data_IF_598571507098
#
_entry.id   IF_598571507098
#
_cell.length_a   1.000
_cell.length_b   1.000
_cell.length_c   1.000
_cell.angle_alpha   90.00
_cell.angle_beta   90.00
_cell.angle_gamma   90.00
#
_symmetry.space_group_name_H-M   'P 1'
#
loop_
_entity.id
_entity.type
_entity.pdbx_description
1 polymer ?
#
# COMPACT_ATOMS: atom_id res chain seq x y z
N UNK A 1 -10.34 -2.82 1.64
CA UNK A 1 -10.69 -2.22 2.93
C UNK A 1 -10.29 -1.01 3.53
N UNK A 2 -11.13 -0.23 4.44
CA UNK A 2 -10.65 0.63 5.04
C UNK A 2 -11.04 0.75 6.52
N UNK A 3 -10.17 0.50 7.28
CA UNK A 3 -9.82 0.19 8.32
C UNK A 3 -9.92 1.74 9.20
N UNK A 4 -10.55 1.36 10.32
CA UNK A 4 -10.80 2.68 11.48
C UNK A 4 -8.99 3.08 11.86
N UNK A 5 -8.21 3.83 11.70
CA UNK A 5 -6.97 4.35 11.84
C UNK A 5 -6.67 5.19 13.02
N UNK A 6 -6.22 4.89 13.79
CA UNK A 6 -5.49 5.81 15.05
C UNK A 6 -3.68 6.14 14.53
N UNK A 7 -3.97 7.67 14.01
CA UNK A 7 -2.29 8.26 13.72
C UNK A 7 -1.32 7.44 14.96
N UNK A 8 -0.26 7.03 14.66
CA UNK A 8 1.07 7.02 15.08
C UNK A 8 0.99 5.35 16.54
N UNK A 9 -0.67 4.61 16.47
CA UNK A 9 -0.98 3.80 17.11
C UNK A 9 -0.90 2.07 16.44
N UNK A 10 -0.03 2.26 15.97
CA UNK A 10 0.35 1.01 15.24
C UNK A 10 -0.58 -0.17 15.56
N UNK A 11 -0.26 -0.69 17.00
CA UNK A 11 -1.16 -1.86 17.49
C UNK A 11 -2.63 -1.71 17.42
N UNK A 12 -3.18 -0.74 18.05
CA UNK A 12 -4.91 -0.69 17.43
C UNK A 12 -4.92 -0.80 16.05
N UNK A 13 -4.39 -0.06 14.86
CA UNK A 13 -4.52 0.09 13.44
C UNK A 13 -4.10 -1.49 12.96
N UNK A 14 -2.97 -2.45 13.71
CA UNK A 14 -2.52 -3.38 13.46
C UNK A 14 -3.65 -4.60 13.78
N UNK A 15 -4.56 -4.44 14.77
CA UNK A 15 -5.51 -5.65 15.60
C UNK A 15 -6.82 -5.20 14.20
N UNK A 16 -7.01 -3.87 14.33
CA UNK A 16 -8.49 -3.60 13.35
C UNK A 16 -8.36 -4.43 11.69
N UNK A 17 -6.76 -4.40 11.28
CA UNK A 17 -6.23 -4.70 9.80
C UNK A 17 -6.80 -6.43 10.19
N UNK A 18 -6.08 -7.06 11.04
CA UNK A 18 -6.37 -8.80 11.33
C UNK A 18 -7.56 -8.62 11.35
N UNK A 19 -8.14 -7.85 12.10
CA UNK A 19 -10.12 -8.26 12.33
C UNK A 19 -10.63 -8.24 11.00
N UNK A 20 -10.50 -7.12 9.50
CA UNK A 20 -10.98 -7.14 8.86
C UNK A 20 -10.31 -7.89 7.63
N UNK A 21 -9.03 -8.36 7.98
CA UNK A 21 -8.43 -9.58 7.14
C UNK A 21 -9.42 -11.15 7.21
N UNK A 22 -9.55 -11.49 8.67
CA UNK A 22 -10.75 -12.16 8.20
C UNK A 22 -11.60 -12.30 8.64
N UNK A 23 -12.35 -10.93 8.53
CA UNK A 23 -13.63 -11.16 8.19
C UNK A 23 -13.89 -10.87 6.62
N UNK A 24 -12.87 -10.20 5.52
CA UNK A 24 -13.26 -10.68 3.83
C UNK A 24 -12.96 -12.31 3.74
N UNK A 25 -12.30 -12.79 4.69
CA UNK A 25 -11.80 -14.04 4.12
C UNK A 25 -13.25 -14.94 4.75
N UNK A 26 -13.88 -14.69 5.54
CA UNK A 26 -15.52 -15.80 5.68
C UNK A 26 -16.40 -15.49 4.58
N UNK A 27 -15.95 -13.92 3.55
CA UNK A 27 -16.82 -13.37 2.55
C UNK A 27 -15.95 -14.30 0.76
N UNK A 28 -14.45 -15.21 1.27
CA UNK A 28 -14.04 -15.65 -0.06
C UNK A 28 -13.27 -14.83 -0.66
N UNK A 29 -12.82 -13.68 -0.03
CA UNK A 29 -12.18 -12.72 -0.43
C UNK A 29 -10.47 -13.59 -0.66
N UNK A 30 -10.06 -12.97 -2.12
CA UNK A 30 -8.84 -13.40 -2.59
C UNK A 30 -7.89 -12.04 -2.63
N UNK A 31 -8.30 -11.21 -2.88
CA UNK A 31 -7.13 -10.28 -3.05
C UNK A 31 -7.63 -8.96 -1.65
N UNK A 32 -6.51 -8.88 -1.00
CA UNK A 32 -7.52 -8.02 0.00
C UNK A 32 -6.63 -6.72 -0.01
N UNK A 33 -7.07 -5.19 -0.31
CA UNK A 33 -5.76 -3.73 -0.34
C UNK A 33 -6.71 -3.26 0.91
N UNK A 34 -5.58 -2.49 1.71
CA UNK A 34 -5.16 -1.44 2.88
C UNK A 34 -5.05 -0.40 2.35
N UNK A 35 -5.50 1.22 2.53
CA UNK A 35 -4.76 2.16 2.73
C UNK A 35 -3.04 2.30 2.41
N UNK A 36 -2.51 3.23 1.71
CA UNK A 36 -1.25 3.76 2.01
C UNK A 36 -0.96 3.88 3.87
N UNK A 37 0.13 3.61 4.08
CA UNK A 37 0.99 3.60 5.44
C UNK A 37 -0.56 3.42 6.42
N UNK A 38 -1.44 2.57 6.20
CA UNK A 38 -2.72 2.08 7.41
C UNK A 38 -2.22 1.66 8.29
N UNK A 39 -0.40 1.25 8.60
CA UNK A 39 -0.09 0.58 9.73
C UNK A 39 -0.18 1.99 11.16
N UNK A 40 0.89 3.13 10.58
CA UNK A 40 0.97 3.64 11.17
C UNK A 40 -0.23 5.46 10.85
N UNK A 41 -0.66 5.31 10.26
CA UNK A 41 -1.79 6.70 9.75
C UNK A 41 -0.78 6.95 8.83
N UNK A 42 -1.47 7.70 7.52
CA UNK A 42 -0.51 8.96 7.06
C UNK A 42 -0.12 9.96 7.69
N UNK A 43 -0.72 10.72 7.96
CA UNK A 43 -0.16 12.13 9.29
C UNK A 43 0.28 12.17 9.98
N UNK A 44 1.20 11.26 10.22
CA UNK A 44 2.37 11.14 11.13
C UNK A 44 3.23 12.02 11.30
N UNK A 45 3.46 12.70 10.17
CA UNK A 45 4.35 13.79 10.03
C UNK A 45 5.67 14.19 10.71
N UNK A 46 6.50 14.40 11.07
CA UNK A 46 8.09 14.34 11.78
C UNK A 46 8.03 13.38 12.99
N UNK A 47 7.20 12.56 13.24
CA UNK A 47 6.98 11.29 13.69
C UNK A 47 7.81 9.73 13.42
N UNK A 48 7.89 9.37 11.94
CA UNK A 48 8.18 9.08 10.67
C UNK A 48 9.94 9.29 10.83
N UNK A 49 10.57 10.54 11.22
CA UNK A 49 11.79 10.34 11.56
C UNK A 49 12.30 9.21 13.37
N UNK A 50 10.86 8.97 13.94
CA UNK A 50 11.41 8.23 14.88
C UNK A 50 11.71 6.93 15.05
N UNK A 51 12.73 6.45 15.59
CA UNK A 51 13.06 5.47 15.24
C UNK A 51 11.64 4.50 16.07
N UNK A 52 10.93 4.53 17.40
CA UNK A 52 10.50 4.21 17.89
C UNK A 52 9.12 3.87 16.99
N UNK A 53 8.23 4.47 16.23
CA UNK A 53 7.30 4.45 15.55
C UNK A 53 7.38 3.40 14.15
N UNK A 54 8.58 3.13 14.08
CA UNK A 54 8.95 2.50 12.90
C UNK A 54 9.11 0.95 13.12
N UNK A 55 10.08 0.81 14.33
CA UNK A 55 9.99 0.18 14.81
C UNK A 55 9.03 -0.63 15.50
N UNK A 56 7.93 0.05 15.58
CA UNK A 56 6.80 -0.50 16.19
C UNK A 56 5.82 -0.53 14.77
N UNK A 57 5.80 0.13 13.78
CA UNK A 57 4.92 -0.15 12.30
C UNK A 57 5.78 -0.97 12.04
N UNK A 58 6.98 -1.87 11.98
CA UNK A 58 7.18 -3.33 11.61
C UNK A 58 7.17 -4.30 12.58
N UNK A 59 6.86 -4.18 13.61
CA UNK A 59 6.75 -5.15 14.34
C UNK A 59 5.01 -5.16 14.57
N UNK A 60 4.05 -4.09 14.42
CA UNK A 60 3.23 -4.79 13.86
C UNK A 60 2.96 -5.02 12.53
N UNK A 61 3.38 -5.20 11.53
CA UNK A 61 3.49 -5.96 9.90
C UNK A 61 3.65 -7.13 10.45
N UNK A 62 4.74 -7.76 10.84
CA UNK A 62 4.97 -9.48 11.27
C UNK A 62 3.87 -10.21 12.39
N UNK A 63 3.06 -9.04 13.31
CA UNK A 63 2.42 -9.75 14.14
C UNK A 63 0.69 -9.69 13.01
N UNK A 64 0.83 -9.12 12.12
CA UNK A 64 -0.20 -9.23 11.05
C UNK A 64 0.06 -10.20 10.04
N UNK A 65 1.06 -10.76 9.54
CA UNK A 65 1.42 -11.62 8.75
C UNK A 65 1.59 -12.67 9.96
N UNK A 66 1.75 -12.90 10.71
CA UNK A 66 1.62 -14.41 11.91
C UNK A 66 0.10 -14.52 12.42
N UNK A 67 -0.52 -13.48 12.52
CA UNK A 67 -2.02 -13.58 13.23
C UNK A 67 -3.03 -13.71 11.53
N UNK A 68 -2.52 -13.63 10.89
CA UNK A 68 -3.48 -14.27 9.39
C UNK A 68 -2.55 -15.43 8.56
N UNK A 69 -1.73 -16.09 9.20
CA UNK A 69 -0.97 -17.16 8.19
C UNK A 69 -2.27 -18.39 7.71
N UNK A 70 -3.13 -18.18 8.49
CA UNK A 70 -3.80 -19.57 7.76
C UNK A 70 -5.03 -18.87 6.52
N UNK A 71 -4.76 -17.27 6.47
CA UNK A 71 -5.74 -16.95 5.10
C UNK A 71 -5.05 -17.13 3.94
N UNK A 72 -5.81 -17.45 2.89
CA UNK A 72 -5.39 -17.73 1.34
C UNK A 72 -5.99 -16.85 0.67
N UNK A 73 -5.02 -15.51 0.93
CA UNK A 73 -5.32 -14.50 0.46
C UNK A 73 -4.05 -13.57 -0.56
N UNK A 74 -3.78 -12.89 -1.25
CA UNK A 74 -3.23 -11.95 -1.28
C UNK A 74 -3.27 -10.85 -0.67
N UNK A 75 -2.36 -10.23 0.40
CA UNK A 75 -2.74 -9.17 1.15
C UNK A 75 -1.89 -7.89 0.92
N UNK A 76 -2.49 -6.82 0.74
CA UNK A 76 -1.51 -6.05 0.51
C UNK A 76 -1.88 -4.76 1.84
N UNK A 77 -0.75 -4.23 2.34
CA UNK A 77 -0.66 -3.86 3.68
C UNK A 77 0.16 -2.49 3.85
N UNK A 78 -0.65 -1.09 3.95
CA UNK A 78 0.80 0.60 3.68
C UNK A 78 1.29 0.40 4.78
N UNK A 79 2.88 0.53 4.79
CA UNK A 79 3.72 0.33 5.95
C UNK A 79 5.10 1.73 5.92
N UNK A 80 5.40 1.91 6.62
CA UNK A 80 6.92 2.40 6.13
C UNK A 80 7.49 1.34 6.55
N UNK A 81 8.80 1.28 5.62
CA UNK A 81 9.91 0.40 5.36
C UNK A 81 11.10 1.01 5.56
N UNK A 82 12.38 0.75 6.43
CA UNK A 82 13.37 1.69 6.24
C UNK A 82 14.65 0.46 5.80
N UNK A 83 14.91 1.10 4.69
CA UNK A 83 16.37 -0.17 3.86
C UNK A 83 17.65 0.62 3.62
N UNK A 84 18.64 0.07 3.87
CA UNK A 84 20.16 0.75 3.80
C UNK A 84 19.87 2.65 4.00
N UNK A 85 19.40 2.60 5.37
CA UNK A 85 19.54 4.27 5.47
C UNK A 85 18.77 5.21 5.43
N UNK A 86 17.78 5.04 4.54
CA UNK A 86 16.44 5.35 3.61
C UNK A 86 14.99 4.90 4.17
N UNK A 87 14.29 5.95 4.32
CA UNK A 87 13.06 5.08 4.36
C UNK A 87 11.64 5.20 3.23
N UNK A 88 10.94 4.20 3.23
CA UNK A 88 10.17 4.10 1.27
C UNK A 88 8.61 4.03 3.10
N UNK A 89 8.03 4.36 1.74
CA UNK A 89 6.55 4.28 2.06
C UNK A 89 6.18 3.09 1.00
N UNK A 90 5.66 1.62 1.43
CA UNK A 90 5.88 0.74 1.10
C UNK A 90 4.28 0.07 0.87
N UNK A 91 3.74 -0.31 -0.05
CA UNK A 91 3.04 -1.72 0.11
C UNK A 91 3.47 -3.07 0.19
N UNK A 92 3.26 -3.69 1.39
CA UNK A 92 3.80 -4.76 1.96
C UNK A 92 2.68 -6.14 1.57
N UNK A 93 3.43 -6.95 0.51
CA UNK A 93 2.26 -7.96 0.47
C UNK A 93 2.70 -9.07 1.15
N UNK A 94 1.00 -9.63 1.26
CA UNK A 94 1.17 -11.25 2.63
C UNK A 94 0.74 -12.37 1.49
N UNK A 95 1.36 -13.25 2.02
CA UNK A 95 0.60 -14.53 1.31
C UNK A 95 0.68 -15.53 2.62
N UNK A 96 -0.29 -15.84 3.16
CA UNK A 96 -0.03 -17.44 4.17
C UNK A 96 1.04 -17.24 5.18
N UNK A 97 1.01 -15.97 5.54
CA UNK A 97 1.86 -15.96 6.99
C UNK A 97 3.54 -15.38 6.55
N UNK A 98 3.26 -15.11 5.20
CA UNK A 98 4.74 -14.51 4.65
C UNK A 98 4.73 -13.29 4.05
N UNK A 99 5.48 -12.36 4.26
CA UNK A 99 6.09 -11.05 3.12
C UNK A 99 6.48 -11.81 2.14
N UNK A 100 5.62 -11.71 1.09
CA UNK A 100 6.24 -12.52 -0.26
C UNK A 100 6.76 -11.04 -1.79
N UNK A 101 6.78 -9.61 -1.08
CA UNK A 101 7.16 -8.46 -1.55
C UNK A 101 6.74 -7.56 -1.00
N UNK A 102 7.88 -6.30 -1.10
CA UNK A 102 7.90 -5.14 -0.75
C UNK A 102 7.60 -4.00 -2.26
N UNK A 103 6.66 -3.48 -2.24
CA UNK A 103 6.71 -2.39 -3.06
C UNK A 103 6.79 -1.31 -3.25
N UNK A 104 8.29 -0.12 -3.19
CA UNK A 104 8.32 1.46 -2.49
C UNK A 104 7.19 2.04 -3.64
N UNK A 105 6.73 2.94 -3.05
CA UNK A 105 5.87 4.11 -4.04
C UNK A 105 7.00 5.07 -4.40
N UNK A 106 6.79 4.93 -5.77
CA UNK A 106 7.98 5.76 -6.90
C UNK A 106 8.05 7.05 -6.96
N UNK A 107 6.60 7.65 -6.49
CA UNK A 107 6.22 9.06 -6.83
C UNK A 107 6.17 9.82 -5.70
N UNK A 108 6.98 10.66 -4.97
CA UNK A 108 6.34 11.66 -3.77
C UNK A 108 6.09 12.73 -3.77
N UNK A 109 4.61 12.78 -3.54
CA UNK A 109 3.77 14.08 -4.18
C UNK A 109 4.70 14.82 -2.85
N UNK A 110 5.13 16.39 -3.10
CA UNK A 110 5.67 17.13 -2.22
C UNK A 110 4.91 18.70 -2.73
N UNK A 111 3.90 18.96 -2.30
CA UNK A 111 2.65 20.09 -2.97
C UNK A 111 1.52 20.10 -1.97
N UNK A 112 1.05 21.20 -2.11
CA UNK A 112 -0.30 21.35 -1.26
C UNK A 112 -0.13 20.95 0.68
N UNK A 113 -0.57 20.39 0.87
CA UNK A 113 -0.31 19.27 1.98
C UNK A 113 0.42 18.30 2.05
N UNK A 114 0.84 17.65 1.27
CA UNK A 114 1.23 16.42 0.89
C UNK A 114 2.98 16.71 0.82
N UNK A 115 3.73 16.53 2.00
CA UNK A 115 5.35 16.49 2.20
C UNK A 115 6.34 15.28 2.41
N UNK A 116 5.56 14.32 1.19
CA UNK A 116 6.39 13.04 1.62
C UNK A 116 7.87 13.16 1.50
N UNK A 117 8.45 14.22 0.46
CA UNK A 117 9.91 14.05 0.47
C UNK A 117 10.88 14.55 1.12
N UNK A 118 10.32 15.21 2.27
CA UNK A 118 10.72 15.26 3.76
C UNK A 118 11.16 13.69 4.07
N UNK A 119 10.58 12.62 4.08
CA UNK A 119 10.16 11.78 5.27
C UNK A 119 10.78 10.62 4.28
N UNK A 120 10.57 10.41 3.10
CA UNK A 120 10.39 9.35 2.52
C UNK A 120 11.46 9.16 0.82
N UNK A 121 11.98 8.26 0.80
CA UNK A 121 12.83 8.28 -0.40
C UNK A 121 11.82 7.58 -1.43
N UNK A 122 12.10 8.21 -2.72
CA UNK A 122 11.45 7.35 -3.65
C UNK A 122 11.82 5.58 -3.90
N UNK A 123 11.24 5.09 -4.41
CA UNK A 123 11.27 3.86 -5.18
C UNK A 123 11.79 3.42 -6.39
N UNK A 124 11.92 4.96 -6.76
CA UNK A 124 12.23 4.68 -8.59
C UNK A 124 12.95 3.44 -8.88
N UNK A 125 13.42 2.90 -9.62
CA UNK A 125 14.85 2.05 -10.12
C UNK A 125 15.44 1.13 -8.80
N UNK A 126 14.43 1.14 -7.53
CA UNK A 126 15.01 -0.12 -6.70
C UNK A 126 14.82 -1.12 -7.12
N UNK A 127 15.49 -2.41 -6.76
CA UNK A 127 15.10 -3.59 -7.49
C UNK A 127 16.18 -4.78 -6.91
N UNK A 128 15.50 -5.00 -5.45
CA UNK A 128 16.87 -6.03 -4.72
C UNK A 128 16.10 -6.99 -3.71
N UNK A 129 16.60 -7.82 -3.04
CA UNK A 129 16.51 -8.81 -2.53
C UNK A 129 16.92 -8.07 -0.66
N UNK A 130 15.72 -8.26 0.31
CA UNK A 130 16.29 -7.85 1.57
C UNK A 130 15.89 -9.32 2.50
N UNK A 131 16.73 -9.20 3.07
CA UNK A 131 16.68 -10.13 4.52
C UNK A 131 15.56 -9.93 5.28
N UNK A 132 14.52 -10.70 5.35
CA UNK A 132 13.16 -10.62 6.26
C UNK A 132 13.20 -11.87 7.17
N UNK A 133 13.56 -11.96 8.45
CA UNK A 133 13.97 -13.07 9.56
C UNK A 133 14.34 -14.39 8.67
N UNK A 134 15.27 -14.13 7.83
CA UNK A 134 16.23 -15.26 7.18
C UNK A 134 15.79 -15.67 5.86
N UNK A 135 14.65 -14.91 5.11
CA UNK A 135 13.69 -15.38 4.09
C UNK A 135 14.79 -13.79 3.50
N UNK A 136 14.71 -14.18 2.20
CA UNK A 136 14.69 -13.09 1.04
C UNK A 136 13.71 -13.18 0.37
N UNK A 137 13.27 -11.43 0.43
CA UNK A 137 12.21 -10.94 0.28
C UNK A 137 12.10 -9.82 -1.24
N UNK A 138 11.70 -10.09 -2.27
CA UNK A 138 11.70 -8.71 -3.55
C UNK A 138 11.51 -7.58 -2.37
N UNK A 139 12.66 -6.50 -3.23
CA UNK A 139 12.15 -5.02 -2.84
C UNK A 139 12.36 -4.34 -4.13
N UNK A 140 11.43 -3.49 -4.68
CA UNK A 140 11.16 -2.90 -5.72
C UNK A 140 9.73 -2.70 -6.65
N UNK A 141 9.71 -1.72 -7.29
CA UNK A 141 8.81 -1.07 -7.64
C UNK A 141 8.25 -2.06 -9.17
N UNK A 142 9.16 -2.91 -9.75
CA UNK A 142 8.73 -4.19 -10.84
C UNK A 142 8.82 -5.38 -10.17
N UNK A 143 7.72 -5.65 -9.59
CA UNK A 143 7.41 -7.07 -9.35
C UNK A 143 6.17 -7.23 -9.37
N UNK A 144 5.64 -8.66 -9.93
CA UNK A 144 4.72 -8.99 -9.76
C UNK A 144 4.31 -10.12 -9.45
N UNK A 145 3.09 -10.63 -8.90
CA UNK A 145 2.68 -11.45 -8.12
C UNK A 145 1.51 -12.19 -8.72
N UNK A 146 2.20 -13.55 -9.26
CA UNK A 146 1.48 -14.37 -9.86
C UNK A 146 0.76 -15.62 -9.32
N UNK A 147 -0.84 -15.85 -8.98
CA UNK A 147 -0.99 -16.77 -8.64
C UNK A 147 -0.89 -18.35 -8.88
N UNK A 148 -0.13 -19.36 -8.32
CA UNK A 148 0.13 -20.50 -8.48
C UNK A 148 -1.46 -21.48 -8.88
N UNK A 149 -2.21 -21.55 -8.47
CA UNK A 149 -3.65 -21.97 -8.90
C UNK A 149 -4.05 -21.57 -9.89
N UNK A 150 -3.85 -20.10 -10.68
CA UNK A 150 -4.71 -19.81 -11.49
C UNK A 150 -3.62 -18.47 -12.51
N UNK A 151 -2.47 -19.28 -13.12
CA UNK A 151 -1.66 -18.47 -13.51
C UNK A 151 -2.15 -17.42 -14.68
N UNK A 152 -2.98 -16.90 -14.77
CA UNK A 152 -3.04 -15.63 -15.34
C UNK A 152 -4.10 -14.75 -14.96
N UNK A 153 -3.98 -14.66 -13.14
CA UNK A 153 -4.25 -13.94 -12.13
C UNK A 153 -2.50 -13.63 -11.98
N UNK A 154 -2.60 -11.92 -12.33
CA UNK A 154 -0.76 -11.21 -12.23
C UNK A 154 -1.51 -9.99 -11.64
N UNK A 155 -1.00 -10.16 -10.48
CA UNK A 155 -1.16 -8.80 -9.58
C UNK A 155 0.14 -7.90 -9.52
N UNK A 156 -0.19 -6.49 -9.45
CA UNK A 156 0.84 -5.52 -9.32
C UNK A 156 0.55 -4.02 -8.31
N UNK A 157 1.11 -3.64 -7.56
CA UNK A 157 0.76 -2.52 -6.65
C UNK A 157 1.57 -1.16 -7.49
N UNK A 158 0.96 -0.28 -7.01
CA UNK A 158 1.49 0.81 -6.93
C UNK A 158 0.86 2.02 -5.77
N UNK A 159 1.37 2.87 -5.33
CA UNK A 159 0.75 3.66 -3.94
C UNK A 159 0.66 5.43 -4.42
N UNK A 160 -0.74 5.50 -4.28
CA UNK A 160 -1.53 6.51 -4.54
C UNK A 160 -0.96 7.27 -5.72
N UNK A 161 -0.03 8.61 -5.38
CA UNK A 161 0.68 9.71 -6.54
C UNK A 161 0.99 9.11 -7.53
N UNK A 162 1.59 7.51 -7.29
CA UNK A 162 1.99 6.87 -8.65
C UNK A 162 0.59 6.65 -10.05
N UNK A 163 -0.68 6.71 -9.85
CA UNK A 163 -1.43 6.96 -10.40
C UNK A 163 -1.81 8.50 -11.28
N UNK A 164 -1.61 8.96 -10.53
CA UNK A 164 -1.58 10.71 -11.26
C UNK A 164 -0.10 11.34 -11.73
N UNK A 165 0.48 10.85 -11.60
CA UNK A 165 1.85 11.00 -12.85
C UNK A 165 1.35 10.45 -14.64
N UNK A 166 2.23 11.42 -15.42
CA UNK A 166 1.91 11.16 -16.86
C UNK A 166 2.39 9.65 -17.26
N UNK A 167 3.21 8.92 -16.84
CA UNK A 167 3.82 7.68 -17.04
C UNK A 167 3.36 6.59 -15.24
N UNK A 168 2.15 6.43 -14.78
CA UNK A 168 2.38 5.78 -14.01
C UNK A 168 2.69 4.08 -13.87
N UNK A 169 3.36 3.59 -12.98
CA UNK A 169 3.64 2.39 -12.46
C UNK A 169 3.37 0.85 -13.74
N UNK A 170 2.11 1.15 -13.18
CA UNK A 170 0.82 0.43 -13.80
C UNK A 170 0.90 0.08 -15.58
N UNK A 171 1.48 0.99 -15.53
CA UNK A 171 1.66 0.41 -17.49
C UNK A 171 2.63 -0.39 -17.75
N UNK A 172 3.70 -0.01 -16.50
CA UNK A 172 4.65 -1.11 -17.52
C UNK A 172 4.42 -2.27 -16.54
N UNK A 173 3.42 -2.41 -15.56
CA UNK A 173 2.82 -3.86 -15.19
C UNK A 173 2.01 -4.01 -15.98
N UNK A 174 0.95 -3.74 -16.67
CA UNK A 174 0.11 -4.23 -17.86
C UNK A 174 0.79 -4.66 -18.84
N UNK A 175 2.34 -3.70 -19.50
CA UNK A 175 2.60 -4.85 -20.59
C UNK A 175 3.71 -5.55 -20.26
N UNK A 176 4.17 -5.67 -18.64
CA UNK A 176 4.67 -7.07 -18.42
C UNK A 176 3.71 -8.01 -18.11
N UNK A 177 2.60 -7.85 -18.40
CA UNK A 177 1.63 -9.07 -18.15
C UNK A 177 0.47 -9.02 -17.20
N UNK A 178 0.44 -7.87 -16.11
CA UNK A 178 -0.19 -7.61 -14.86
C UNK A 178 -1.68 -7.67 -15.60
N UNK A 179 -2.61 -8.16 -14.69
CA UNK A 179 -3.97 -7.75 -15.17
C UNK A 179 -4.93 -7.36 -14.32
N UNK A 180 -4.46 -7.32 -12.98
CA UNK A 180 -5.04 -6.73 -11.89
C UNK A 180 -3.99 -5.67 -11.08
N UNK A 181 -4.34 -4.65 -10.92
CA UNK A 181 -3.38 -3.29 -10.28
C UNK A 181 -4.23 -2.75 -9.27
N UNK A 182 -3.14 -2.87 -7.67
CA UNK A 182 -4.03 -2.37 -6.53
C UNK A 182 -2.88 -1.31 -6.75
N UNK A 183 -3.96 -0.01 -5.91
CA UNK A 183 -3.83 1.26 -5.87
C UNK A 183 -3.65 1.63 -4.00
N UNK A 184 -2.80 1.84 -3.38
CA UNK A 184 -2.53 1.63 -1.90
C UNK A 184 -3.01 3.52 -1.58
N UNK A 185 -3.94 4.01 -1.62
CA UNK A 185 -4.05 5.71 -1.38
C UNK A 185 -4.62 6.12 0.19
N UNK A 186 -3.76 6.88 0.36
CA UNK A 186 -4.25 8.29 1.31
C UNK A 186 -4.92 9.68 1.01
N UNK A 187 -5.54 9.58 -0.15
CA UNK A 187 -5.99 11.14 -1.18
C UNK A 187 -6.82 11.87 -0.04
N UNK A 188 -6.41 13.57 0.07
CA UNK A 188 -7.35 13.71 0.33
C UNK A 188 -8.55 14.22 -0.30
N UNK A 189 -9.64 14.54 0.49
CA UNK A 189 -10.97 14.88 -0.21
C UNK A 189 -11.57 16.65 -0.40
N UNK A 190 -11.53 16.65 -1.71
CA UNK A 190 -11.83 18.25 -1.91
C UNK A 190 -12.99 17.82 -3.47
N UNK A 191 -14.07 19.48 -2.72
CA UNK A 191 -14.86 19.18 -3.44
C UNK A 191 -14.53 18.94 -5.30
N UNK A 192 -15.63 17.78 -6.20
CA UNK A 192 -15.46 17.24 -6.84
C UNK A 192 -14.36 16.61 -7.34
N UNK A 193 -13.42 16.11 -5.93
CA UNK A 193 -12.08 15.12 -6.92
C UNK A 193 -12.95 13.71 -6.83
N UNK A 194 -13.87 13.34 -6.02
CA UNK A 194 -14.26 12.25 -6.13
C UNK A 194 -14.97 11.75 -7.79
N UNK A 195 -15.23 12.31 -8.58
CA UNK A 195 -15.77 12.08 -9.73
C UNK A 195 -14.52 11.74 -10.25
N UNK A 196 -13.97 12.64 -10.64
CA UNK A 196 -12.16 13.31 -11.08
C UNK A 196 -11.51 12.00 -11.08
N UNK A 197 -11.50 11.32 -9.61
CA UNK A 197 -10.65 10.34 -9.17
C UNK A 197 -11.34 8.86 -9.68
N UNK A 198 -12.68 8.62 -9.74
CA UNK A 198 -13.62 7.79 -10.59
C UNK A 198 -13.11 7.68 -12.00
N UNK A 199 -13.07 8.75 -12.63
CA UNK A 199 -12.87 8.57 -14.09
C UNK A 199 -11.34 8.41 -14.13
N UNK A 200 -10.41 8.74 -13.40
CA UNK A 200 -9.00 8.37 -13.75
C UNK A 200 -8.58 6.63 -13.44
N UNK A 201 -9.41 6.48 -12.39
CA UNK A 201 -9.14 5.05 -11.59
C UNK A 201 -10.17 4.22 -13.44
N UNK A 202 -11.19 4.39 -13.85
CA UNK A 202 -11.86 4.26 -14.97
C UNK A 202 -11.20 3.90 -15.91
N UNK A 203 -10.79 5.23 -16.36
CA UNK A 203 -9.91 5.21 -17.46
C UNK A 203 -8.84 4.30 -17.67
N UNK A 204 -7.85 4.60 -16.44
CA UNK A 204 -6.78 3.51 -16.33
C UNK A 204 -6.91 2.10 -16.45
N UNK A 205 -7.65 1.64 -15.72
CA UNK A 205 -8.39 0.49 -16.12
C UNK A 205 -8.70 -0.05 -17.33
N UNK A 206 -9.16 1.09 -18.22
CA UNK A 206 -9.77 0.75 -19.42
C UNK A 206 -8.94 0.56 -20.44
N UNK A 207 -7.84 1.45 -20.15
CA UNK A 207 -6.63 1.63 -21.06
C UNK A 207 -5.94 0.25 -21.21
N UNK A 208 -5.80 0.15 -19.78
CA UNK A 208 -4.30 -1.39 -19.61
C UNK A 208 -4.71 -2.68 -19.62
N UNK A 209 -6.47 -2.31 -19.78
CA UNK A 209 -6.86 -3.81 -19.88
C UNK A 209 -6.98 -4.69 -18.56
N UNK A 210 -6.67 -4.08 -17.34
CA UNK A 210 -6.96 -4.52 -16.39
C UNK A 210 -7.54 -4.09 -15.52
N UNK A 211 -7.67 -5.33 -14.22
CA UNK A 211 -9.02 -5.02 -13.12
C UNK A 211 -8.33 -3.74 -12.28
N UNK A 212 -8.80 -3.02 -12.01
CA UNK A 212 -8.57 -1.75 -10.75
C UNK A 212 -9.10 -1.25 -9.51
N UNK A 213 -7.82 -2.22 -8.49
CA UNK A 213 -8.35 -1.81 -6.98
C UNK A 213 -7.88 -0.64 -6.60
N UNK A 214 -8.50 0.68 -6.08
CA UNK A 214 -8.21 1.91 -5.73
C UNK A 214 -8.73 1.69 -3.66
N UNK A 215 -7.77 2.03 -3.02
CA UNK A 215 -8.53 2.14 -1.90
C UNK A 215 -7.91 3.00 -0.81
N UNK A 216 -8.68 4.21 -0.28
CA UNK A 216 -7.95 5.07 0.65
C UNK A 216 -8.53 5.22 1.73
N UNK A 217 -8.31 6.19 2.71
CA UNK A 217 -9.11 6.34 3.74
C UNK A 217 -10.51 7.02 4.04
N UNK A 218 -11.07 6.35 4.91
CA UNK A 218 -12.72 7.07 5.35
C UNK A 218 -12.78 8.14 6.13
N UNK A 219 -11.61 8.93 6.41
CA UNK A 219 -11.57 10.28 7.32
C UNK A 219 -10.46 10.80 7.31
N UNK A 220 -9.45 10.93 6.09
CA UNK A 220 -8.63 12.09 5.86
C UNK A 220 -9.13 13.21 5.68
N UNK A 221 -10.02 13.54 5.73
CA UNK A 221 -10.61 14.93 6.07
C UNK A 221 -9.99 15.44 7.23
N UNK A 222 -8.72 16.70 7.22
CA UNK A 222 -8.75 17.65 7.80
C UNK A 222 -9.91 18.10 8.39
N UNK A 223 -10.02 18.53 9.61
CA UNK A 223 -10.98 19.50 9.98
C UNK A 223 -11.04 20.49 8.93
N UNK A 224 -11.62 20.83 7.82
CA UNK A 224 -12.02 21.94 7.19
C UNK A 224 -12.41 23.25 8.37
N UNK A 225 -11.56 23.57 9.04
CA UNK A 225 -12.13 25.08 9.94
C UNK A 225 -12.49 25.85 8.41
N UNK A 226 -13.64 25.81 7.98
CA UNK A 226 -14.21 27.18 7.67
C UNK A 226 -13.88 28.47 8.29
N UNK A 227 -12.96 28.97 8.08
CA UNK A 227 -12.87 30.56 8.77
C UNK A 227 -13.92 31.59 8.07
#
# INVERSE_FOLDING_TARGET
ATPYITVADCNANGNEIIRLIHEMEKEHVKVMTFPELCITGYTCQDLFLQRRLLDSAWETLLKITKETADVDALVFVGVPFRNHGKLYNVAAVLNRGEIIGLVPKTYLPNYGEFYEQRHFASGLGCLEYVDIEGKRVPFGTDILFICEEEPELVAAAEICEDLWVTLPPSVLHAQAGANLIVNLSASNEMVGKDSYRRDLVSGQSARLVCGYVSVSYTHLTLPTILL
#
